data_IF_353292134706
#
_entry.id   IF_353292134706
#
_cell.length_a   1.000
_cell.length_b   1.000
_cell.length_c   1.000
_cell.angle_alpha   90.00
_cell.angle_beta   90.00
_cell.angle_gamma   90.00
#
_symmetry.space_group_name_H-M   'P 1'
#
loop_
_entity.id
_entity.type
_entity.pdbx_description
1 polymer ?
#
# COMPACT_ATOMS: atom_id res chain seq x y z
N UNK A 1 -16.56 -13.80 -18.86
CA UNK A 1 -15.62 -12.70 -19.30
C UNK A 1 -16.83 -11.55 -18.31
N UNK A 2 -15.66 -10.94 -17.66
CA UNK A 2 -16.89 -9.96 -16.90
C UNK A 2 -16.15 -8.80 -16.84
N UNK A 3 -16.92 -7.36 -16.34
CA UNK A 3 -16.33 -6.46 -16.29
C UNK A 3 -15.69 -5.85 -15.17
N UNK A 4 -14.66 -5.07 -15.47
CA UNK A 4 -13.77 -4.75 -14.28
C UNK A 4 -14.15 -3.20 -14.24
N UNK A 5 -13.71 -2.47 -12.96
CA UNK A 5 -13.75 -1.38 -12.53
C UNK A 5 -11.89 -0.77 -11.33
N UNK A 6 -11.25 -0.78 -12.90
CA UNK A 6 -10.23 0.08 -12.19
C UNK A 6 -10.51 0.99 -11.41
N UNK A 7 -10.01 1.73 -10.09
CA UNK A 7 -10.18 3.11 -9.20
C UNK A 7 -8.51 3.47 -8.98
N UNK A 8 -8.30 4.52 -9.48
CA UNK A 8 -6.97 5.19 -9.13
C UNK A 8 -7.21 6.95 -8.52
N UNK A 9 -6.21 6.89 -7.67
CA UNK A 9 -5.91 8.52 -7.18
C UNK A 9 -4.79 8.65 -8.24
N UNK A 10 -5.33 10.52 -8.82
CA UNK A 10 -3.71 11.33 -9.62
C UNK A 10 -2.45 10.55 -8.62
N UNK A 11 -2.02 10.45 -7.92
CA UNK A 11 -0.50 9.92 -7.16
C UNK A 11 -0.24 8.46 -7.52
N UNK A 12 -1.24 7.51 -7.98
CA UNK A 12 -0.85 5.99 -7.99
C UNK A 12 -1.67 5.75 -9.19
N UNK A 13 -1.79 6.63 -10.54
CA UNK A 13 -2.37 6.66 -11.48
C UNK A 13 -1.45 6.02 -12.90
N UNK A 14 -0.14 5.75 -12.25
CA UNK A 14 0.59 4.98 -13.46
C UNK A 14 0.69 3.42 -12.87
N UNK A 15 0.83 3.19 -11.81
CA UNK A 15 0.44 1.97 -10.88
C UNK A 15 -1.00 1.31 -11.39
N UNK A 16 -1.55 2.15 -11.38
CA UNK A 16 -3.51 1.29 -11.80
C UNK A 16 -3.69 1.21 -13.15
N UNK A 17 -2.42 2.22 -13.88
CA UNK A 17 -3.10 2.12 -15.94
C UNK A 17 -2.68 0.78 -16.43
N UNK A 18 -1.22 0.53 -15.39
CA UNK A 18 -0.18 -0.39 -15.80
C UNK A 18 -1.22 -2.03 -15.44
N UNK A 19 -1.88 -1.62 -14.42
CA UNK A 19 -2.88 -3.02 -14.28
C UNK A 19 -4.16 -3.14 -15.18
N UNK A 20 -4.44 -1.85 -15.37
CA UNK A 20 -5.94 -1.69 -16.23
C UNK A 20 -5.34 -2.54 -17.62
N UNK A 21 -4.11 -2.16 -17.78
CA UNK A 21 -3.43 -2.22 -19.68
C UNK A 21 -3.43 -3.81 -19.53
N UNK A 22 -2.65 -4.61 -18.60
CA UNK A 22 -2.55 -5.92 -17.69
C UNK A 22 -3.79 -6.94 -17.70
N UNK A 23 -5.19 -6.58 -17.29
CA UNK A 23 -5.93 -6.99 -17.40
C UNK A 23 -6.53 -6.76 -19.06
N UNK A 24 -6.77 -5.47 -19.63
CA UNK A 24 -7.12 -5.72 -20.75
C UNK A 24 -7.01 -6.70 -21.96
N UNK A 25 -5.59 -6.15 -21.82
CA UNK A 25 -4.78 -7.94 -22.34
C UNK A 25 -4.72 -8.96 -22.31
N UNK A 26 -5.61 -9.56 -21.14
CA UNK A 26 -6.21 -11.03 -20.88
C UNK A 26 -7.68 -10.80 -21.13
N UNK A 27 -8.28 -9.76 -21.83
CA UNK A 27 -9.80 -9.91 -22.75
C UNK A 27 -10.37 -9.52 -21.62
N UNK A 28 -10.45 -8.53 -20.49
CA UNK A 28 -11.48 -8.26 -19.82
C UNK A 28 -11.74 -6.49 -20.13
N UNK A 29 -13.14 -6.58 -20.28
CA UNK A 29 -13.57 -5.09 -20.35
C UNK A 29 -13.10 -3.92 -19.34
N UNK A 30 -11.80 -3.46 -19.19
CA UNK A 30 -11.62 -2.52 -18.15
C UNK A 30 -12.49 -1.10 -18.38
N UNK A 31 -12.52 -0.49 -17.15
CA UNK A 31 -12.83 0.86 -17.07
C UNK A 31 -12.13 1.24 -15.78
N UNK A 32 -11.43 2.53 -16.38
CA UNK A 32 -10.75 3.36 -15.66
C UNK A 32 -11.11 4.80 -14.96
N UNK A 33 -11.59 4.59 -13.74
CA UNK A 33 -11.68 5.88 -12.81
C UNK A 33 -10.78 6.73 -11.64
N UNK A 34 -10.51 7.95 -12.04
CA UNK A 34 -9.75 8.85 -11.55
C UNK A 34 -10.51 9.01 -10.04
N UNK A 35 -10.02 9.45 -9.13
CA UNK A 35 -10.52 10.36 -7.94
C UNK A 35 -9.65 11.84 -8.03
N UNK A 36 -10.63 12.61 -7.37
CA UNK A 36 -9.78 13.81 -6.75
C UNK A 36 -9.30 13.81 -5.24
N UNK A 37 -7.78 14.16 -5.27
CA UNK A 37 -7.03 14.54 -4.05
C UNK A 37 -7.76 16.22 -3.54
N UNK A 38 -7.14 16.47 -2.17
CA UNK A 38 -6.50 15.03 -1.20
C UNK A 38 -7.97 14.53 -0.93
N UNK A 39 -7.86 13.16 -0.05
CA UNK A 39 -8.25 12.33 0.52
C UNK A 39 -9.75 13.17 2.05
N UNK A 40 -9.86 13.59 1.74
CA UNK A 40 -11.54 14.06 2.60
C UNK A 40 -12.68 13.32 2.28
N UNK A 41 -13.49 13.65 3.18
CA UNK A 41 -14.61 13.42 3.34
C UNK A 41 -15.42 14.28 2.14
N UNK A 42 -15.09 15.24 1.51
CA UNK A 42 -16.18 15.31 0.54
C UNK A 42 -15.36 14.25 -0.88
N UNK A 43 -13.95 14.35 -0.51
CA UNK A 43 -13.69 13.82 -2.25
C UNK A 43 -14.50 12.25 -1.66
N UNK A 44 -14.25 11.18 -0.83
CA UNK A 44 -14.97 10.12 -0.33
C UNK A 44 -16.26 9.89 -1.11
N UNK A 45 -16.79 10.96 -0.87
CA UNK A 45 -18.49 11.12 -1.03
C UNK A 45 -18.63 11.17 -2.56
N UNK A 46 -17.88 11.98 -3.32
CA UNK A 46 -18.06 12.35 -4.68
C UNK A 46 -17.31 10.99 -5.44
N UNK A 47 -16.51 10.33 -4.87
CA UNK A 47 -15.67 9.49 -5.29
C UNK A 47 -17.01 8.07 -5.32
N UNK A 48 -17.87 7.89 -4.37
CA UNK A 48 -18.26 7.17 -4.03
C UNK A 48 -19.54 6.94 -5.13
N UNK A 49 -19.83 8.41 -4.90
CA UNK A 49 -20.85 8.77 -6.17
C UNK A 49 -21.07 8.67 -7.51
N UNK A 50 -19.41 8.02 -7.67
CA UNK A 50 -19.02 7.71 -9.60
C UNK A 50 -18.77 7.06 -9.44
N UNK A 51 -18.73 5.74 -8.88
CA UNK A 51 -18.87 4.49 -8.86
C UNK A 51 -19.75 4.04 -8.66
N UNK A 52 -21.18 3.95 -7.80
CA UNK A 52 -22.21 4.21 -7.84
C UNK A 52 -23.13 4.43 -9.58
N UNK A 53 -23.05 5.46 -10.16
CA UNK A 53 -23.22 5.52 -11.02
C UNK A 53 -22.90 4.76 -12.41
N UNK A 54 -21.26 4.34 -11.97
CA UNK A 54 -20.74 3.45 -13.00
C UNK A 54 -21.38 1.92 -13.07
N UNK A 55 -21.43 1.59 -11.32
CA UNK A 55 -21.70 -0.07 -11.40
C UNK A 55 -23.60 -0.27 -12.09
N UNK A 56 -24.10 1.21 -12.12
CA UNK A 56 -25.41 0.74 -12.45
C UNK A 56 -25.92 1.15 -13.70
N UNK A 57 -24.42 1.36 -14.65
CA UNK A 57 -25.05 1.37 -15.97
C UNK A 57 -24.98 -0.34 -16.31
N UNK A 58 -24.38 -1.59 -15.90
CA UNK A 58 -24.48 -2.49 -16.33
C UNK A 58 -25.15 -3.72 -15.29
N UNK A 59 -25.82 -4.46 -15.53
CA UNK A 59 -26.42 -5.72 -14.38
C UNK A 59 -25.35 -6.73 -14.67
N UNK A 60 -24.07 -6.51 -15.40
CA UNK A 60 -23.34 -7.85 -15.92
C UNK A 60 -21.98 -7.81 -14.07
N UNK A 61 -21.83 -9.06 -13.81
CA UNK A 61 -20.88 -9.09 -12.95
C UNK A 61 -19.38 -8.31 -13.08
N UNK A 62 -19.44 -7.65 -12.45
CA UNK A 62 -18.47 -6.49 -11.90
C UNK A 62 -17.36 -6.42 -10.61
N UNK A 63 -16.06 -6.22 -10.91
CA UNK A 63 -15.22 -6.33 -9.91
C UNK A 63 -14.73 -5.38 -9.85
N UNK A 64 -14.39 -4.73 -9.43
CA UNK A 64 -13.76 -3.44 -8.12
C UNK A 64 -12.08 -3.59 -7.98
N UNK A 65 -11.37 -3.19 -8.43
CA UNK A 65 -9.85 -3.24 -8.79
C UNK A 65 -9.23 -1.59 -8.41
N UNK A 66 -9.70 -1.33 -6.89
CA UNK A 66 -9.20 -0.39 -6.47
C UNK A 66 -7.81 0.08 -5.70
N UNK A 67 -7.44 1.33 -5.98
CA UNK A 67 -6.14 2.39 -5.47
C UNK A 67 -6.52 2.36 -4.11
N UNK A 68 -5.67 1.39 -2.91
CA UNK A 68 -6.23 1.68 -1.33
C UNK A 68 -6.21 3.15 -1.04
N UNK A 69 -6.29 4.04 -1.87
CA UNK A 69 -6.20 5.81 -1.55
C UNK A 69 -7.48 6.24 -2.32
N UNK A 70 -7.92 5.77 -2.84
CA UNK A 70 -9.25 5.49 -3.67
C UNK A 70 -10.23 5.39 -2.75
N UNK A 71 -11.07 6.13 -1.73
CA UNK A 71 -11.90 5.99 -0.71
C UNK A 71 -13.35 5.74 -1.00
N UNK A 72 -13.84 5.92 -2.06
CA UNK A 72 -15.46 5.72 -2.80
C UNK A 72 -15.19 4.59 -2.62
N UNK A 73 -14.58 3.63 -2.70
CA UNK A 73 -15.17 2.04 -2.85
C UNK A 73 -15.80 1.57 -1.20
N UNK A 74 -14.88 2.12 -0.29
CA UNK A 74 -15.57 2.09 0.86
C UNK A 74 -16.92 1.72 1.30
N UNK A 75 -17.76 2.70 1.08
CA UNK A 75 -19.32 2.65 1.61
C UNK A 75 -20.20 1.62 1.14
N UNK A 76 -19.98 0.96 0.03
CA UNK A 76 -20.86 -0.13 -0.21
C UNK A 76 -20.38 -1.44 0.45
N UNK A 77 -18.95 -1.14 1.01
CA UNK A 77 -18.59 -2.44 1.61
C UNK A 77 -18.63 -2.48 2.93
N UNK A 78 -19.13 -0.85 3.60
CA UNK A 78 -20.08 -1.30 5.18
C UNK A 78 -20.92 -0.63 5.02
N UNK A 79 -21.97 -1.52 4.36
CA UNK A 79 -23.10 -1.33 4.00
C UNK A 79 -24.24 -0.10 3.54
N UNK A 80 -23.56 0.73 2.70
CA UNK A 80 -24.17 1.93 1.87
C UNK A 80 -24.99 1.11 1.30
N UNK A 81 -26.17 1.88 1.00
CA UNK A 81 -27.04 1.19 -0.29
C UNK A 81 -26.61 1.62 -1.71
N UNK A 82 -27.14 0.90 -2.47
CA UNK A 82 -26.17 1.22 -3.86
C UNK A 82 -25.72 -0.05 -4.99
N UNK A 83 -25.49 -0.58 -5.86
CA UNK A 83 -25.47 -1.55 -6.82
C UNK A 83 -24.23 -2.15 -6.13
N UNK A 84 -23.79 -3.32 -6.09
CA UNK A 84 -22.66 -3.76 -4.93
C UNK A 84 -21.91 -4.74 -6.50
N UNK A 85 -20.96 -4.40 -6.23
CA UNK A 85 -19.72 -5.70 -7.26
C UNK A 85 -19.56 -7.51 -6.02
N UNK A 86 -19.27 -7.50 -7.34
CA UNK A 86 -19.04 -8.99 -7.19
C UNK A 86 -18.13 -9.26 -6.60
N UNK A 87 -17.01 -8.11 -6.60
CA UNK A 87 -15.94 -7.77 -5.47
C UNK A 87 -15.32 -6.88 -5.51
N UNK A 88 -14.38 -6.25 -3.87
CA UNK A 88 -13.62 -5.43 -4.01
C UNK A 88 -12.20 -6.15 -4.14
N UNK A 89 -11.12 -5.91 -4.57
CA UNK A 89 -10.06 -6.00 -4.56
C UNK A 89 -8.98 -4.80 -4.71
N UNK A 90 -8.25 -4.46 -3.38
CA UNK A 90 -7.61 -3.43 -3.56
C UNK A 90 -6.15 -3.63 -3.49
N UNK A 91 -5.49 -3.02 -3.96
CA UNK A 91 -3.99 -2.57 -4.45
C UNK A 91 -3.15 -1.90 -3.41
N UNK A 92 -2.35 -2.29 -3.00
CA UNK A 92 -1.67 -1.38 -1.66
C UNK A 92 -0.46 -1.04 -2.73
N UNK A 93 -0.54 0.48 -3.17
CA UNK A 93 0.47 1.11 -3.54
C UNK A 93 1.17 1.88 -3.14
N UNK A 94 1.20 1.74 -1.12
CA UNK A 94 2.11 2.73 -0.36
C UNK A 94 2.46 2.12 0.51
N UNK A 95 3.44 1.79 1.78
CA UNK A 95 3.53 1.27 2.38
C UNK A 95 1.96 0.66 3.39
N UNK A 96 2.62 -0.37 3.87
CA UNK A 96 1.75 -1.29 4.12
C UNK A 96 1.39 -0.82 5.82
N UNK A 97 -0.08 0.04 6.00
CA UNK A 97 -0.43 0.64 6.72
C UNK A 97 -0.83 0.06 8.20
N UNK A 98 -1.86 -0.88 8.39
CA UNK A 98 -2.66 -1.60 8.77
C UNK A 98 -2.45 -2.09 10.14
N UNK A 99 -3.00 -1.58 11.30
CA UNK A 99 -3.04 -1.55 12.79
C UNK A 99 -2.28 -2.70 13.36
N UNK A 100 -1.42 -2.85 13.97
CA UNK A 100 -0.65 -4.28 14.45
C UNK A 100 -0.60 -4.01 15.93
N UNK A 101 -0.35 -5.16 16.48
CA UNK A 101 0.28 -5.43 17.85
C UNK A 101 1.99 -6.06 17.37
N UNK A 102 2.15 -6.40 16.48
CA UNK A 102 3.57 -6.58 16.63
C UNK A 102 4.38 -5.02 16.00
N UNK A 103 3.72 -4.36 15.46
CA UNK A 103 4.50 -3.10 14.51
C UNK A 103 3.66 -1.85 15.31
N UNK A 104 4.96 -0.70 15.40
CA UNK A 104 4.25 0.20 16.14
C UNK A 104 3.22 1.29 14.97
N UNK A 105 2.32 2.32 14.76
CA UNK A 105 1.52 3.22 14.49
C UNK A 105 2.82 3.58 12.88
N UNK A 106 2.14 3.74 12.13
CA UNK A 106 3.23 4.14 10.88
C UNK A 106 3.17 5.87 11.30
N UNK A 107 4.93 5.88 10.42
CA UNK A 107 4.99 7.40 10.92
C UNK A 107 5.95 7.12 11.96
N UNK A 108 6.30 6.11 12.93
CA UNK A 108 7.26 6.24 13.85
C UNK A 108 8.32 5.90 13.96
N UNK A 109 8.82 5.43 12.99
CA UNK A 109 10.03 4.71 12.27
C UNK A 109 10.64 3.49 13.12
N UNK A 110 9.98 3.41 14.24
CA UNK A 110 10.32 1.88 15.41
C UNK A 110 10.90 0.95 14.38
N UNK A 111 11.54 0.20 14.81
CA UNK A 111 11.95 -1.58 14.56
C UNK A 111 11.19 -2.35 15.43
N UNK A 112 10.85 -3.41 14.95
CA UNK A 112 9.82 -4.51 15.37
C UNK A 112 10.31 -4.95 16.67
N UNK A 113 9.24 -5.15 17.77
CA UNK A 113 9.75 -5.34 18.75
C UNK A 113 8.79 -6.86 19.26
N UNK A 114 8.56 -7.70 19.23
CA UNK A 114 7.79 -8.84 19.62
C UNK A 114 7.64 -9.56 21.37
N UNK A 115 8.45 -8.75 22.08
CA UNK A 115 8.29 -8.61 23.64
C UNK A 115 6.79 -7.95 23.66
N UNK A 116 6.45 -8.65 25.10
CA UNK A 116 5.56 -8.12 25.52
C UNK A 116 5.28 -6.72 26.20
N UNK A 117 6.44 -6.25 25.96
CA UNK A 117 6.63 -4.70 26.33
C UNK A 117 6.79 -4.32 25.12
N UNK A 118 7.43 -4.13 23.92
CA UNK A 118 6.93 -3.75 22.56
C UNK A 118 5.41 -3.80 22.35
N UNK A 119 4.78 -4.83 22.07
CA UNK A 119 3.16 -4.73 22.00
C UNK A 119 2.35 -3.63 23.21
N UNK A 120 3.06 -3.75 24.03
CA UNK A 120 2.56 -3.02 25.16
C UNK A 120 2.98 -1.23 24.60
N UNK A 121 4.05 -1.01 24.53
CA UNK A 121 4.40 0.22 23.63
C UNK A 121 3.67 0.17 22.27
N UNK A 122 3.21 -0.56 21.51
CA UNK A 122 2.65 -0.41 20.13
C UNK A 122 1.56 -0.16 20.69
N UNK A 123 0.47 -0.71 21.34
CA UNK A 123 -1.09 -0.28 22.29
C UNK A 123 -1.35 0.99 22.28
N UNK A 124 -0.12 1.76 23.10
CA UNK A 124 0.24 2.56 23.44
C UNK A 124 -0.18 3.94 22.51
N UNK A 125 1.04 3.66 21.80
CA UNK A 125 1.07 4.50 20.47
C UNK A 125 0.31 4.59 19.53
N UNK A 126 -0.88 3.60 19.52
CA UNK A 126 -2.32 3.58 18.74
C UNK A 126 -3.55 4.14 19.46
N UNK A 127 -3.39 4.54 20.76
CA UNK A 127 -4.11 5.33 21.40
C UNK A 127 -3.69 6.49 21.34
N UNK A 128 -2.60 7.07 21.33
CA UNK A 128 -1.98 8.13 20.60
C UNK A 128 -2.54 8.53 19.48
N UNK A 129 -2.24 8.23 18.81
CA UNK A 129 -2.43 7.94 17.02
C UNK A 129 -4.28 8.37 16.94
N UNK A 130 -4.36 7.24 17.13
CA UNK A 130 -6.22 7.69 17.77
C UNK A 130 -6.98 8.75 17.83
N UNK A 131 -6.49 9.05 18.84
CA UNK A 131 -6.46 10.31 19.67
C UNK A 131 -6.11 11.83 18.73
N UNK A 132 -5.24 11.66 18.15
CA UNK A 132 -4.71 13.02 17.52
C UNK A 132 -5.33 13.02 16.15
N UNK A 133 -5.63 11.31 15.28
CA UNK A 133 -6.42 11.90 14.36
C UNK A 133 -7.68 11.77 14.40
N UNK A 134 -8.60 11.91 16.03
CA UNK A 134 -9.96 11.84 16.51
C UNK A 134 -10.80 12.95 15.40
N UNK A 135 -10.53 14.25 14.93
CA UNK A 135 -11.00 15.16 14.01
C UNK A 135 -10.96 14.23 12.66
N UNK A 136 -10.12 13.70 12.01
CA UNK A 136 -10.18 12.97 11.11
C UNK A 136 -11.08 11.90 10.75
N UNK A 137 -10.92 11.48 12.09
CA UNK A 137 -11.96 10.06 12.38
C UNK A 137 -13.40 10.46 12.20
N UNK A 138 -13.10 11.66 12.64
CA UNK A 138 -15.29 11.83 13.02
C UNK A 138 -15.15 12.54 11.25
N UNK A 139 -14.91 13.35 10.78
CA UNK A 139 -14.81 14.06 9.35
C UNK A 139 -15.48 12.61 7.85
N UNK A 140 -14.38 11.22 9.22
CA UNK A 140 -14.67 10.29 7.74
C UNK A 140 -15.60 9.28 8.53
N UNK A 141 -16.57 9.59 9.33
CA UNK A 141 -17.36 8.40 9.83
C UNK A 141 -18.75 9.30 8.87
N UNK A 142 -18.58 10.95 9.48
CA UNK A 142 -19.85 11.92 8.68
C UNK A 142 -20.11 11.51 7.67
N UNK A 143 -18.77 11.52 6.51
CA UNK A 143 -18.68 11.38 5.40
C UNK A 143 -19.63 9.79 4.71
N UNK A 144 -18.98 8.71 5.31
CA UNK A 144 -19.62 7.64 5.30
C UNK A 144 -21.07 7.41 5.69
N UNK A 145 -21.55 7.89 6.84
CA UNK A 145 -22.74 8.42 7.24
C UNK A 145 -23.89 8.91 6.03
N UNK A 146 -23.28 10.03 5.72
CA UNK A 146 -23.60 10.73 4.80
C UNK A 146 -24.19 10.21 3.49
N UNK A 147 -23.57 8.99 3.01
CA UNK A 147 -23.93 7.99 1.94
C UNK A 147 -24.86 6.91 2.07
N UNK A 148 -25.26 6.66 3.57
CA UNK A 148 -25.92 5.71 4.05
C UNK A 148 -25.11 4.56 4.50
N UNK A 149 -23.93 4.89 4.83
CA UNK A 149 -23.43 3.71 5.67
C UNK A 149 -23.89 2.93 7.19
N UNK A 150 -24.13 1.98 7.03
CA UNK A 150 -24.94 1.68 8.39
C UNK A 150 -23.97 0.76 9.51
N UNK A 151 -23.59 0.52 9.16
CA UNK A 151 -22.07 -0.38 10.07
C UNK A 151 -21.82 0.63 11.09
N UNK A 152 -21.38 -0.15 12.19
CA UNK A 152 -21.45 0.66 13.29
C UNK A 152 -20.57 -0.37 14.42
N UNK A 153 -19.56 -0.10 15.27
CA UNK A 153 -18.74 1.29 15.26
C UNK A 153 -17.79 0.79 13.84
N UNK A 154 -17.51 2.11 12.46
CA UNK A 154 -16.45 2.01 11.68
C UNK A 154 -15.32 1.59 12.31
N UNK A 155 -13.94 1.15 11.62
CA UNK A 155 -13.07 1.11 11.86
C UNK A 155 -12.69 1.75 12.02
N UNK A 156 -11.14 2.32 12.16
CA UNK A 156 -10.31 3.14 12.44
C UNK A 156 -10.03 3.99 11.01
N UNK A 157 -9.78 5.10 10.13
CA UNK A 157 -10.05 5.75 9.26
C UNK A 157 -8.76 5.00 8.50
N UNK A 158 -7.75 4.50 8.95
CA UNK A 158 -6.42 3.88 8.12
C UNK A 158 -6.40 2.50 8.30
N UNK A 159 -7.36 1.83 9.01
CA UNK A 159 -7.35 0.15 9.05
C UNK A 159 -8.07 0.31 7.84
N UNK A 160 -9.76 1.20 8.13
CA UNK A 160 -11.04 0.57 6.91
C UNK A 160 -10.09 0.17 5.31
N UNK A 161 -9.56 0.70 4.41
CA UNK A 161 -9.44 0.80 3.43
C UNK A 161 -9.32 -0.93 3.43
N UNK A 162 -8.17 -1.64 4.33
CA UNK A 162 -7.62 -2.95 4.41
C UNK A 162 -8.79 -4.06 4.59
N UNK A 163 -9.74 -3.43 5.53
CA UNK A 163 -10.53 -3.91 6.05
C UNK A 163 -11.41 -4.46 5.28
N UNK A 164 -12.14 -3.76 4.53
CA UNK A 164 -13.26 -3.80 3.55
C UNK A 164 -13.21 -4.42 2.44
N UNK A 165 -11.85 -4.71 1.79
CA UNK A 165 -11.57 -5.61 0.81
C UNK A 165 -11.90 -7.18 0.71
N UNK A 166 -12.40 -7.38 0.31
CA UNK A 166 -12.65 -9.26 -0.15
C UNK A 166 -11.28 -9.37 -0.18
N UNK A 167 -10.30 -9.21 -1.04
CA UNK A 167 -9.04 -9.49 -0.96
C UNK A 167 -7.80 -7.84 -0.95
N UNK A 168 -7.31 -7.60 -0.36
CA UNK A 168 -6.18 -7.11 -0.44
C UNK A 168 -4.77 -7.02 -0.61
N UNK A 169 -4.11 -6.49 -2.12
CA UNK A 169 -3.27 -7.34 -3.07
C UNK A 169 -2.00 -6.08 -2.05
N UNK A 170 -1.14 -6.05 -1.62
CA UNK A 170 -0.39 -5.14 -1.43
C UNK A 170 0.67 -5.35 -2.48
N UNK A 171 1.29 -4.34 -2.93
CA UNK A 171 2.61 -3.96 -4.19
C UNK A 171 4.07 -4.51 -3.06
N UNK A 172 4.09 -5.03 -2.61
CA UNK A 172 5.85 -5.44 -1.87
C UNK A 172 5.56 -6.83 -1.96
N UNK A 173 7.24 -7.04 -1.07
CA UNK A 173 7.31 -8.29 -0.38
C UNK A 173 6.67 -8.00 1.28
N UNK A 174 6.52 -8.81 2.11
CA UNK A 174 6.32 -8.92 3.08
C UNK A 174 7.40 -8.37 4.38
N UNK A 175 8.76 -8.73 3.59
CA UNK A 175 9.71 -8.51 4.91
C UNK A 175 9.63 -6.59 4.98
N UNK A 176 9.43 -5.97 4.06
CA UNK A 176 9.22 -4.40 3.82
C UNK A 176 8.06 -3.73 4.82
N UNK A 177 7.40 -4.95 5.26
CA UNK A 177 5.68 -4.61 5.93
C UNK A 177 6.44 -5.03 7.76
N UNK A 178 7.26 -5.34 7.53
CA UNK A 178 7.63 -6.40 8.87
C UNK A 178 6.76 -6.89 9.11
N UNK A 179 7.27 -8.48 9.72
CA UNK A 179 6.06 -9.83 9.81
C UNK A 179 5.72 -9.48 10.76
N UNK A 180 3.88 -9.87 10.71
CA UNK A 180 3.13 -9.79 12.09
C UNK A 180 2.32 -11.12 11.64
N UNK A 181 1.68 -11.40 13.18
CA UNK A 181 1.30 -12.19 13.61
C UNK A 181 -0.43 -12.51 13.98
N UNK A 182 -0.84 -11.07 13.51
CA UNK A 182 -2.46 -10.84 13.44
C UNK A 182 -2.64 -10.12 11.43
N UNK A 183 -1.66 -9.95 10.57
CA UNK A 183 -1.86 -9.79 9.04
C UNK A 183 -3.76 -10.79 8.57
N UNK A 184 -4.41 -10.15 8.55
CA UNK A 184 -5.72 -11.04 7.61
C UNK A 184 -5.57 -11.76 6.59
N UNK A 185 -6.06 -12.47 7.07
CA UNK A 185 -6.12 -14.11 5.52
C UNK A 185 -6.39 -13.97 4.55
N UNK A 186 -7.00 -12.13 4.20
CA UNK A 186 -7.29 -11.92 2.81
C UNK A 186 -6.29 -10.81 2.32
N UNK A 187 -4.79 -10.65 2.91
CA UNK A 187 -4.03 -9.47 2.65
C UNK A 187 -3.18 -10.99 2.32
N UNK A 188 -2.27 -10.13 0.94
CA UNK A 188 -1.49 -10.91 0.60
C UNK A 188 -0.52 -9.90 0.13
N UNK A 189 1.16 -10.24 0.01
CA UNK A 189 1.69 -9.70 -0.89
C UNK A 189 2.40 -10.17 -1.78
N UNK A 190 2.21 -9.57 -2.73
CA UNK A 190 2.42 -9.96 -4.56
C UNK A 190 3.65 -9.16 -5.55
N UNK A 191 4.35 -9.12 -4.51
CA UNK A 191 5.62 -8.19 -5.27
C UNK A 191 5.37 -6.89 -5.95
N UNK A 192 6.20 -6.76 -6.94
CA UNK A 192 6.22 -5.20 -7.84
C UNK A 192 5.59 -5.30 -9.41
N UNK A 193 5.17 -4.23 -9.84
CA UNK A 193 4.73 -3.82 -11.14
C UNK A 193 5.85 -4.29 -12.01
N UNK A 194 6.01 -4.28 -13.43
CA UNK A 194 7.00 -4.03 -13.68
C UNK A 194 7.56 -2.91 -13.74
N UNK A 195 9.20 -3.06 -13.66
CA UNK A 195 9.99 -1.66 -13.65
C UNK A 195 10.88 -1.74 -14.88
N UNK A 196 11.75 -0.61 -15.05
CA UNK A 196 13.05 -0.69 -16.27
C UNK A 196 14.35 -1.31 -15.05
N UNK A 197 15.19 -1.75 -15.62
CA UNK A 197 16.47 -2.25 -14.92
C UNK A 197 16.95 -1.21 -14.00
N UNK A 198 17.71 -1.65 -12.95
CA UNK A 198 18.36 -0.85 -12.44
C UNK A 198 19.78 -1.35 -12.80
N UNK A 199 20.53 -0.33 -13.26
CA UNK A 199 21.89 -0.25 -14.09
C UNK A 199 22.97 0.07 -12.72
N UNK A 200 22.72 1.05 -12.00
CA UNK A 200 23.43 1.50 -10.82
C UNK A 200 24.02 0.37 -9.35
N UNK A 201 24.87 0.43 -9.09
CA UNK A 201 25.79 -0.82 -8.07
C UNK A 201 25.23 -0.08 -6.67
N UNK A 202 24.87 1.01 -6.31
CA UNK A 202 24.01 1.37 -5.47
C UNK A 202 22.79 2.32 -5.64
N UNK A 203 21.65 2.86 -5.11
CA UNK A 203 20.67 3.81 -5.00
C UNK A 203 20.92 4.47 -3.87
N UNK A 204 21.42 5.94 -4.22
CA UNK A 204 20.49 6.70 -3.51
C UNK A 204 19.66 7.09 -3.85
N UNK A 205 18.53 7.76 -2.55
CA UNK A 205 17.23 8.04 -2.75
C UNK A 205 17.03 8.85 -1.23
N UNK A 206 15.78 9.33 -1.14
CA UNK A 206 15.17 10.05 -0.26
C UNK A 206 14.20 8.87 0.04
N UNK A 207 13.99 7.65 -0.51
CA UNK A 207 12.78 6.47 0.05
C UNK A 207 11.42 6.15 -0.57
N UNK A 208 11.24 6.91 -1.65
CA UNK A 208 9.63 6.73 -2.00
C UNK A 208 9.78 5.32 -2.23
N UNK A 209 8.27 4.89 -2.09
CA UNK A 209 8.38 3.22 -1.96
C UNK A 209 8.17 2.65 -3.53
N UNK A 210 8.14 3.43 -4.31
CA UNK A 210 8.47 2.53 -5.49
C UNK A 210 10.20 2.65 -5.74
N UNK A 211 10.96 3.52 -5.42
CA UNK A 211 12.42 3.53 -5.59
C UNK A 211 12.73 2.27 -5.30
N UNK A 212 12.84 2.09 -3.81
CA UNK A 212 13.44 1.29 -2.65
C UNK A 212 12.47 0.03 -3.42
N UNK A 213 12.00 -0.33 -3.40
CA UNK A 213 11.10 -1.83 -4.48
C UNK A 213 12.12 -1.86 -5.63
N UNK A 214 11.72 -1.03 -6.10
CA UNK A 214 12.79 -1.44 -7.78
C UNK A 214 14.61 -1.51 -7.80
N UNK A 215 14.90 -0.64 -6.73
CA UNK A 215 16.67 -1.01 -6.29
C UNK A 215 16.61 -2.51 -5.81
N UNK A 216 15.40 -2.99 -4.47
CA UNK A 216 15.66 -4.26 -3.92
C UNK A 216 15.62 -5.65 -4.66
N UNK A 217 14.55 -5.16 -5.70
CA UNK A 217 14.07 -5.95 -6.87
C UNK A 217 14.80 -6.53 -7.92
N UNK A 218 16.02 -5.38 -8.27
CA UNK A 218 17.28 -5.48 -9.03
C UNK A 218 18.45 -6.15 -8.26
N UNK A 219 18.48 -6.29 -7.34
CA UNK A 219 19.42 -6.43 -6.25
C UNK A 219 20.49 -5.47 -5.84
N UNK A 220 19.89 -4.11 -5.99
CA UNK A 220 20.80 -3.29 -5.46
C UNK A 220 20.51 -2.76 -4.07
N UNK A 221 21.64 -2.61 -3.51
CA UNK A 221 21.72 -2.19 -1.60
C UNK A 221 21.50 -0.51 -2.04
N UNK A 222 20.78 -0.01 -1.00
CA UNK A 222 20.60 1.92 -1.18
C UNK A 222 21.09 2.21 0.01
N UNK A 223 21.03 3.54 -0.54
CA UNK A 223 21.35 4.82 0.77
C UNK A 223 20.33 5.75 0.84
N UNK A 224 19.59 5.85 2.09
CA UNK A 224 18.18 6.19 2.18
C UNK A 224 18.28 7.81 3.17
N UNK A 225 18.02 8.84 2.43
CA UNK A 225 18.14 10.05 3.35
C UNK A 225 16.46 10.62 3.43
N UNK A 226 15.85 11.72 4.08
CA UNK A 226 15.44 12.29 4.12
C UNK A 226 14.51 12.09 5.92
N UNK A 227 13.35 12.97 6.21
CA UNK A 227 12.61 12.54 7.39
C UNK A 227 11.56 12.89 7.78
N UNK A 228 10.74 13.10 6.79
CA UNK A 228 9.21 12.86 7.11
C UNK A 228 8.40 11.65 7.25
N UNK A 229 7.62 11.82 8.21
CA UNK A 229 6.80 10.69 8.61
C UNK A 229 6.37 9.46 7.68
N UNK A 230 6.14 9.28 6.23
CA UNK A 230 6.05 8.39 5.14
C UNK A 230 7.85 7.96 4.90
N UNK A 231 8.85 8.71 4.95
CA UNK A 231 10.20 8.53 4.77
C UNK A 231 11.05 7.81 5.60
N UNK A 232 10.57 8.44 7.09
CA UNK A 232 11.25 7.82 8.27
C UNK A 232 10.36 6.15 8.47
N UNK A 233 8.94 5.88 7.99
CA UNK A 233 8.67 4.96 8.31
C UNK A 233 9.54 3.75 6.76
N UNK A 234 9.19 3.84 6.01
CA UNK A 234 9.92 3.42 4.69
C UNK A 234 11.11 3.15 4.54
N UNK A 235 11.85 4.01 4.95
CA UNK A 235 13.21 4.20 5.31
C UNK A 235 13.97 3.39 6.49
N UNK A 236 13.20 3.52 7.64
CA UNK A 236 13.29 2.58 8.73
C UNK A 236 13.19 1.09 8.42
N UNK A 237 11.93 0.95 7.89
CA UNK A 237 11.37 -1.06 7.53
C UNK A 237 12.54 -1.09 6.08
N UNK A 238 13.08 -0.35 5.42
CA UNK A 238 14.27 -1.15 4.10
C UNK A 238 15.46 -0.88 5.11
N UNK A 239 15.80 -0.16 5.89
CA UNK A 239 17.39 -0.52 6.30
C UNK A 239 17.13 -1.57 7.60
N UNK A 240 15.95 -2.03 7.62
CA UNK A 240 15.67 -3.24 8.82
C UNK A 240 16.24 -4.44 7.94
N UNK A 241 15.68 -4.77 6.56
CA UNK A 241 16.25 -5.55 5.77
C UNK A 241 18.01 -5.73 5.61
N UNK A 242 18.35 -4.53 6.41
CA UNK A 242 19.93 -4.92 5.78
C UNK A 242 20.41 -4.66 4.74
N UNK A 243 19.35 -4.42 3.41
CA UNK A 243 19.73 -4.31 2.64
C UNK A 243 20.18 -2.59 1.92
N UNK A 244 19.68 -1.85 3.03
CA UNK A 244 19.51 -0.83 2.89
C UNK A 244 20.72 0.27 4.16
N UNK A 245 21.39 1.23 4.08
CA UNK A 245 21.57 2.60 5.32
C UNK A 245 20.89 2.95 4.99
N UNK A 246 20.30 3.82 6.32
CA UNK A 246 19.69 5.03 6.33
C UNK A 246 20.56 5.94 7.21
N UNK A 247 20.49 7.23 6.53
CA UNK A 247 21.65 8.76 6.96
C UNK A 247 20.22 9.19 8.15
N UNK A 248 18.85 9.13 8.21
CA UNK A 248 17.49 9.89 8.85
C UNK A 248 17.94 11.24 8.72
N UNK A 249 18.70 12.18 7.82
CA UNK A 249 18.85 13.47 7.22
C UNK A 249 18.35 13.73 6.39
N UNK A 250 17.40 15.17 6.41
CA UNK A 250 17.24 15.97 5.16
C UNK A 250 18.68 16.56 4.20
N UNK A 251 19.65 16.79 5.13
CA UNK A 251 20.51 17.28 4.73
C UNK A 251 21.89 16.74 4.92
N UNK A 252 22.16 15.74 4.11
CA UNK A 252 23.25 14.56 4.51
C UNK A 252 24.04 15.96 3.17
N UNK A 253 25.46 16.00 4.15
CA UNK A 253 26.96 16.68 3.40
C UNK A 253 27.04 15.45 2.67
N UNK A 254 27.29 15.89 1.66
CA UNK A 254 28.69 14.93 0.07
C UNK A 254 29.51 14.22 1.23
N UNK A 255 30.25 14.14 1.96
CA UNK A 255 31.01 13.54 3.29
C UNK A 255 30.27 12.33 3.80
N UNK A 256 29.09 12.35 4.19
CA UNK A 256 27.70 11.75 4.12
C UNK A 256 27.57 10.57 3.20
N UNK A 257 27.47 10.95 2.11
CA UNK A 257 26.59 9.54 1.65
C UNK A 257 28.15 9.31 0.60
N UNK A 258 29.09 10.33 0.34
CA UNK A 258 30.07 9.26 0.20
C UNK A 258 30.74 8.18 1.08
N UNK A 259 30.41 8.25 2.32
CA UNK A 259 30.50 7.80 3.13
C UNK A 259 30.01 6.21 3.32
N UNK A 260 28.44 6.73 3.60
CA UNK A 260 27.44 5.93 3.03
C UNK A 260 27.86 5.15 2.14
N UNK A 261 27.79 5.51 0.94
CA UNK A 261 28.08 4.81 -0.31
C UNK A 261 29.48 3.37 0.23
N UNK A 262 30.45 3.90 0.30
CA UNK A 262 31.55 3.37 0.83
C UNK A 262 31.33 2.18 1.27
N UNK A 263 30.51 2.45 2.45
CA UNK A 263 30.20 1.39 3.34
C UNK A 263 29.42 0.22 2.32
N UNK A 264 28.38 0.84 2.14
CA UNK A 264 27.40 -0.18 1.53
C UNK A 264 28.14 -1.20 0.13
N UNK A 265 29.26 -0.40 -0.61
CA UNK A 265 29.58 -1.11 -1.49
C UNK A 265 30.55 -2.19 -0.96
N UNK A 266 31.43 -2.11 0.09
CA UNK A 266 32.48 -2.56 0.72
C UNK A 266 31.82 -3.34 2.11
N UNK A 267 31.22 -3.58 2.35
CA UNK A 267 30.28 -4.77 3.03
C UNK A 267 28.95 -5.28 2.35
N UNK A 268 29.70 -6.86 2.05
CA UNK A 268 28.81 -7.46 1.39
C UNK A 268 27.91 -7.67 1.97
N UNK A 269 27.27 -7.89 3.11
CA UNK A 269 26.17 -8.03 4.04
C UNK A 269 24.69 -6.96 2.93
N UNK A 270 25.28 -5.81 2.22
CA UNK A 270 23.98 -5.51 1.75
C UNK A 270 23.64 -6.00 0.70
N UNK A 271 24.74 -6.27 -0.52
CA UNK A 271 24.78 -6.73 -1.47
C UNK A 271 24.19 -8.21 -1.70
N UNK A 272 24.08 -8.91 -0.53
CA UNK A 272 23.48 -10.52 0.06
C UNK A 272 22.13 -10.17 0.03
N UNK A 273 21.85 -9.08 1.37
CA UNK A 273 20.32 -8.84 1.23
C UNK A 273 19.69 -8.32 0.81
N UNK A 274 20.48 -7.74 -0.04
CA UNK A 274 19.30 -7.35 -1.92
C UNK A 274 19.04 -8.23 -2.72
N UNK A 275 20.15 -9.50 -2.73
CA UNK A 275 19.85 -10.77 -3.67
C UNK A 275 19.19 -11.33 -3.23
N UNK A 276 19.16 -11.40 -1.42
CA UNK A 276 17.75 -12.41 -0.72
C UNK A 276 16.47 -11.97 -1.34
N UNK A 277 16.27 -10.57 -1.47
CA UNK A 277 15.19 -9.88 -1.66
C UNK A 277 14.70 -10.25 -3.01
N UNK A 278 15.56 -9.59 -4.01
CA UNK A 278 15.51 -9.78 -5.26
C UNK A 278 15.13 -11.90 -5.48
N UNK A 279 15.42 -12.09 -5.01
CA UNK A 279 14.68 -13.91 -5.22
C UNK A 279 14.12 -13.52 -4.57
N UNK A 280 13.41 -13.05 -3.36
CA UNK A 280 11.53 -13.12 -2.97
C UNK A 280 10.75 -12.57 -4.30
N UNK A 281 11.54 -11.32 -4.45
CA UNK A 281 10.64 -10.89 -5.54
C UNK A 281 10.29 -11.34 -6.99
N UNK A 282 11.48 -12.26 -7.45
CA UNK A 282 11.22 -13.19 -8.44
C UNK A 282 10.28 -14.33 -8.38
N UNK A 283 9.85 -15.10 -6.76
CA UNK A 283 8.79 -15.88 -6.84
C UNK A 283 7.55 -15.35 -6.44
N UNK A 284 7.14 -14.26 -6.90
CA UNK A 284 5.78 -13.17 -6.97
C UNK A 284 5.56 -12.57 -8.15
N UNK A 285 4.10 -12.79 -8.53
CA UNK A 285 3.81 -11.94 -9.64
C UNK A 285 2.80 -10.81 -9.85
N UNK A 286 2.91 -9.95 -9.53
CA UNK A 286 1.88 -8.74 -8.92
C UNK A 286 0.90 -9.34 -10.01
N UNK A 287 0.89 -9.07 -11.47
CA UNK A 287 -0.30 -8.63 -12.64
C UNK A 287 -1.01 -10.15 -12.80
N UNK A 288 -0.18 -11.31 -12.36
CA UNK A 288 -0.82 -12.65 -12.90
C UNK A 288 -1.59 -12.90 -11.67
N UNK A 289 -1.10 -12.51 -10.10
CA UNK A 289 -1.91 -12.79 -8.74
C UNK A 289 -3.25 -11.70 -8.70
N UNK A 290 -2.83 -10.52 -9.49
CA UNK A 290 -4.56 -9.69 -9.45
C UNK A 290 -5.23 -9.73 -10.42
N UNK A 291 -4.45 -10.88 -11.73
CA UNK A 291 -5.19 -11.12 -12.77
C UNK A 291 -6.27 -12.12 -12.76
N UNK A 292 -5.41 -13.51 -12.02
CA UNK A 292 -6.19 -14.37 -11.43
C UNK A 292 -7.20 -14.58 -10.00
N UNK A 293 -6.76 -13.62 -9.25
CA UNK A 293 -7.80 -12.83 -8.15
C UNK A 293 -8.96 -12.31 -9.20
N UNK A 294 -8.96 -11.19 -9.66
CA UNK A 294 -9.82 -10.88 -10.99
C UNK A 294 -10.98 -12.29 -11.66
N UNK A 295 -10.26 -13.53 -12.38
CA UNK A 295 -11.19 -14.24 -12.73
C UNK A 295 -11.68 -15.16 -11.98
N UNK A 296 -11.11 -15.40 -10.69
CA UNK A 296 -11.77 -16.29 -9.42
C UNK A 296 -13.18 -15.35 -8.76
N UNK A 297 -13.11 -14.21 -9.20
CA UNK A 297 -14.88 -13.59 -8.95
C UNK A 297 -15.50 -13.33 -10.33
N UNK A 298 -14.91 -13.61 -10.94
CA UNK A 298 -15.67 -13.59 -12.25
C UNK A 298 -16.39 -14.98 -12.77
N UNK A 299 -15.83 -15.67 -12.49
CA UNK A 299 -16.06 -17.59 -12.86
C UNK A 299 -17.14 -17.21 -12.10
#
# INVERSE_FOLDING_TARGET
MGRVVVTATTTHLRAMRTIAESLTRRGHEVELITGLEPPTGRSLVDQHRRLCRLLAESDAPTVVVGDVAFQGTLPLSYGAPGPKPSALILIGTEPFSLSSIDTAPAGFGLPPDHTAAGRERNRRAYEYVRDALGGVQEEFVEAMRSVGVTHDPLPFVLDAPVLAADRFLQLSVEELSYRRSDTPSHVRFVGTLPSPHCEDDVVVSDGSFDTVQRALRHAKPLVLTGRSADQLEGNTRAAATGAALYLATDKPSDDDIERAVRIVLTDPTYRGNARRLAAEYARLDALGSITATVEGYLS
#
